data_IF_721517799330
#
_entry.id   IF_721517799330
#
_cell.length_a   1.000
_cell.length_b   1.000
_cell.length_c   1.000
_cell.angle_alpha   90.00
_cell.angle_beta   90.00
_cell.angle_gamma   90.00
#
_symmetry.space_group_name_H-M   'P 1'
#
loop_
_entity.id
_entity.type
_entity.pdbx_description
1 polymer ?
#
# COMPACT_ATOMS: atom_id res chain seq x y z
N UNK A 1 8.04 3.37 -2.77
CA UNK A 1 7.25 2.12 -3.08
C UNK A 1 6.51 2.35 -4.37
N UNK A 2 6.49 3.53 -4.98
CA UNK A 2 5.73 3.75 -6.25
C UNK A 2 6.90 4.10 -7.39
N UNK A 3 8.11 4.25 -7.59
CA UNK A 3 9.30 4.65 -8.07
C UNK A 3 9.98 3.50 -8.01
N UNK A 4 9.68 2.83 -10.30
CA UNK A 4 10.89 1.57 -9.77
C UNK A 4 12.35 1.29 -9.91
N UNK A 5 12.88 2.39 -10.10
CA UNK A 5 14.45 2.51 -10.18
C UNK A 5 14.29 2.37 -8.41
N UNK A 6 13.38 2.68 -8.09
CA UNK A 6 14.25 2.96 -6.50
C UNK A 6 13.91 1.87 -5.67
N UNK A 7 12.96 0.59 -6.25
CA UNK A 7 12.99 -0.57 -5.35
C UNK A 7 13.32 -1.65 -6.20
N UNK A 8 14.40 -1.58 -7.78
CA UNK A 8 14.41 -2.63 -8.43
C UNK A 8 13.68 -3.47 -9.13
N UNK A 9 12.68 -2.60 -9.33
CA UNK A 9 11.20 -3.07 -10.22
C UNK A 9 10.45 -4.15 -9.40
N UNK A 10 10.48 -4.00 -7.92
CA UNK A 10 9.84 -4.64 -7.39
C UNK A 10 8.26 -5.53 -7.75
N UNK A 11 7.46 -4.75 -8.19
CA UNK A 11 6.29 -4.93 -8.40
C UNK A 11 6.76 -6.06 -9.98
N UNK A 12 7.12 -5.55 -10.92
CA UNK A 12 7.41 -6.50 -12.04
C UNK A 12 8.05 -7.69 -11.47
N UNK A 13 8.76 -7.73 -10.91
CA UNK A 13 9.59 -8.95 -9.84
C UNK A 13 8.32 -10.10 -9.33
N UNK A 14 7.57 -9.47 -8.12
CA UNK A 14 6.18 -10.00 -7.52
C UNK A 14 5.51 -10.76 -9.12
N UNK A 15 5.41 -9.95 -10.02
CA UNK A 15 3.77 -10.21 -11.09
C UNK A 15 4.72 -11.63 -11.68
N UNK A 16 5.95 -10.99 -12.05
CA UNK A 16 6.83 -11.93 -12.57
C UNK A 16 7.15 -13.91 -11.89
N UNK A 17 7.29 -13.39 -10.85
CA UNK A 17 6.95 -15.08 -10.28
C UNK A 17 5.34 -15.19 -10.07
N UNK A 18 4.32 -14.68 -10.57
CA UNK A 18 3.21 -15.59 -10.81
C UNK A 18 1.94 -14.81 -9.43
N UNK A 19 2.57 -13.81 -8.92
CA UNK A 19 1.39 -13.09 -7.97
C UNK A 19 1.35 -11.84 -8.09
N UNK A 20 0.06 -11.34 -7.68
CA UNK A 20 -0.63 -10.09 -7.95
C UNK A 20 0.19 -9.45 -6.54
N UNK A 21 0.46 -7.80 -7.37
CA UNK A 21 0.89 -6.63 -6.21
C UNK A 21 -0.18 -6.16 -5.91
N UNK A 22 -1.02 -5.87 -4.98
CA UNK A 22 -1.47 -4.76 -4.10
C UNK A 22 -0.58 -3.88 -3.44
N UNK A 23 -1.21 -2.20 -3.69
CA UNK A 23 -0.35 -1.34 -3.43
C UNK A 23 -1.24 -0.55 -2.67
N UNK A 24 -1.12 -0.12 -1.09
CA UNK A 24 -1.99 0.79 -0.47
C UNK A 24 -1.76 2.60 -1.36
N UNK A 25 -3.29 3.16 -1.01
CA UNK A 25 -3.47 4.36 -1.66
C UNK A 25 -2.04 5.04 -1.39
N UNK A 26 -2.09 6.24 -2.35
CA UNK A 26 -0.82 7.35 -2.22
C UNK A 26 -1.31 8.28 -1.57
N UNK A 27 -2.90 8.43 -1.57
CA UNK A 27 -3.61 9.51 -0.86
C UNK A 27 -3.76 9.29 0.53
N UNK A 28 -3.90 8.33 1.20
CA UNK A 28 -3.89 8.06 2.40
C UNK A 28 -2.91 7.96 3.05
N UNK A 29 -1.51 8.65 2.42
CA UNK A 29 -0.39 10.07 3.27
C UNK A 29 -0.81 11.18 3.59
N UNK A 30 -1.24 11.66 2.77
CA UNK A 30 -1.95 12.82 2.30
C UNK A 30 -2.71 13.35 3.65
N UNK A 31 -4.02 12.15 3.85
CA UNK A 31 -5.12 12.06 5.00
C UNK A 31 -4.61 11.95 6.22
N UNK A 32 -3.32 11.12 6.39
CA UNK A 32 -2.55 10.73 7.37
C UNK A 32 -1.93 12.20 8.34
N UNK A 33 -1.42 12.46 6.75
CA UNK A 33 -0.69 13.96 7.72
C UNK A 33 -1.49 15.09 7.88
N UNK A 34 -2.56 15.28 7.69
CA UNK A 34 -3.86 15.93 8.32
C UNK A 34 -3.93 15.48 9.42
N UNK A 35 -4.98 14.08 9.39
CA UNK A 35 -5.30 13.68 10.71
C UNK A 35 -4.46 13.61 12.22
N UNK A 36 -2.94 13.88 11.92
CA UNK A 36 -1.89 13.99 12.88
C UNK A 36 -2.46 15.10 14.01
N UNK A 37 -2.84 15.95 13.03
CA UNK A 37 -3.47 17.17 13.74
C UNK A 37 -4.81 17.04 14.89
N UNK A 38 -5.51 16.22 14.89
CA UNK A 38 -6.29 15.75 15.99
C UNK A 38 -5.81 15.50 17.24
N UNK A 39 -4.64 14.09 16.88
CA UNK A 39 -3.81 13.68 17.94
C UNK A 39 -3.08 14.87 18.64
N UNK A 40 -2.63 15.79 17.91
CA UNK A 40 -1.57 17.12 18.37
C UNK A 40 -2.48 17.72 19.71
N UNK A 41 -3.92 18.10 19.22
CA UNK A 41 -5.15 18.80 19.72
C UNK A 41 -5.18 17.57 21.11
N UNK A 42 -5.62 16.52 20.90
CA UNK A 42 -6.11 15.59 22.05
C UNK A 42 -5.29 15.24 23.04
N UNK A 43 -3.78 15.12 22.86
CA UNK A 43 -2.94 14.57 23.78
C UNK A 43 -2.00 15.47 23.75
N UNK A 44 -1.66 16.59 22.83
CA UNK A 44 -0.33 17.26 22.96
C UNK A 44 -0.32 18.79 23.30
N UNK A 45 -2.07 19.11 23.86
CA UNK A 45 -2.65 19.81 24.21
C UNK A 45 -2.58 20.94 22.74
N UNK A 46 -2.28 21.34 21.69
CA UNK A 46 -1.84 21.53 20.13
C UNK A 46 -3.77 22.50 20.39
N UNK A 47 -3.66 24.26 19.61
CA UNK A 47 -4.74 24.60 19.88
C UNK A 47 -6.06 23.97 19.29
N UNK A 48 -7.64 24.50 19.68
CA UNK A 48 -8.37 23.74 18.74
C UNK A 48 -8.51 23.68 17.24
N UNK A 49 -8.04 24.58 17.02
CA UNK A 49 -7.83 25.32 15.93
C UNK A 49 -6.83 24.05 15.03
N UNK A 50 -6.07 23.25 15.01
CA UNK A 50 -5.55 22.34 14.89
C UNK A 50 -6.19 21.43 14.40
N UNK A 51 -6.97 20.69 15.44
CA UNK A 51 -8.09 19.78 15.14
C UNK A 51 -8.96 20.47 14.19
N UNK A 52 -9.41 21.29 14.11
CA UNK A 52 -10.49 21.46 13.37
C UNK A 52 -10.27 21.84 12.40
N UNK A 53 -8.99 22.53 11.51
CA UNK A 53 -8.44 22.76 10.72
C UNK A 53 -8.01 21.33 9.99
N UNK A 54 -7.72 20.36 10.99
CA UNK A 54 -6.97 18.82 10.40
C UNK A 54 -8.55 18.22 9.64
N UNK A 55 -9.58 18.43 10.44
CA UNK A 55 -10.91 17.21 10.51
C UNK A 55 -11.48 18.42 9.24
N UNK A 56 -11.37 19.58 9.10
CA UNK A 56 -11.88 20.12 7.55
C UNK A 56 -10.83 19.85 6.12
N UNK A 57 -9.78 19.47 6.73
CA UNK A 57 -9.14 18.97 5.24
C UNK A 57 -9.58 17.44 5.15
N UNK A 58 -9.65 17.17 5.74
CA UNK A 58 -9.90 14.99 5.81
C UNK A 58 -10.98 15.61 5.10
N UNK A 59 -12.39 16.42 5.42
CA UNK A 59 -13.63 16.19 4.59
C UNK A 59 -13.32 16.68 3.38
N UNK A 60 -13.11 18.08 3.10
CA UNK A 60 -12.31 18.27 1.78
C UNK A 60 -12.30 16.95 0.61
N UNK A 61 -11.31 16.90 1.13
CA UNK A 61 -10.06 15.78 0.30
C UNK A 61 -11.39 14.47 0.09
N UNK A 62 -11.74 13.82 1.30
CA UNK A 62 -13.12 13.03 1.18
C UNK A 62 -14.46 13.39 0.28
N UNK A 63 -14.69 14.69 0.33
CA UNK A 63 -15.93 14.84 -1.08
C UNK A 63 -15.24 14.90 -2.82
N UNK A 64 -14.16 14.68 -2.99
CA UNK A 64 -13.51 14.30 -4.18
C UNK A 64 -13.01 12.55 -3.86
N UNK A 65 -12.52 11.95 -3.15
CA UNK A 65 -12.41 10.27 -3.01
C UNK A 65 -13.70 9.76 -2.60
N UNK A 66 -15.11 10.23 -2.49
CA UNK A 66 -16.09 10.00 -2.63
C UNK A 66 -16.90 9.27 -3.49
N UNK A 67 -16.88 10.15 -5.02
CA UNK A 67 -16.75 10.24 -6.46
C UNK A 67 -16.16 8.37 -6.50
N UNK A 68 -15.09 8.88 -6.15
CA UNK A 68 -13.91 7.24 -6.56
C UNK A 68 -14.23 6.11 -6.25
N UNK A 69 -14.27 5.96 -4.42
CA UNK A 69 -15.09 5.00 -3.87
C UNK A 69 -16.41 4.33 -4.64
N UNK A 70 -17.73 5.13 -4.62
CA UNK A 70 -18.93 4.86 -4.94
C UNK A 70 -18.85 3.92 -6.80
N UNK A 71 -17.51 4.33 -7.81
CA UNK A 71 -16.79 3.48 -8.66
C UNK A 71 -16.44 2.52 -8.05
N UNK A 72 -15.32 2.23 -7.48
CA UNK A 72 -14.88 1.39 -6.77
C UNK A 72 -15.65 0.17 -6.15
N UNK A 73 -16.27 0.41 -5.67
CA UNK A 73 -17.63 -0.44 -4.80
C UNK A 73 -18.54 -0.96 -5.35
N UNK A 74 -18.50 -0.17 -6.61
CA UNK A 74 -19.41 -0.87 -7.77
C UNK A 74 -18.22 -2.04 -8.86
N UNK A 75 -16.98 -2.17 -8.44
CA UNK A 75 -16.04 -3.04 -8.94
C UNK A 75 -16.12 -4.37 -8.26
N UNK A 76 -15.85 -5.13 -9.47
CA UNK A 76 -16.13 -6.61 -8.76
C UNK A 76 -14.35 -7.16 -8.90
N UNK A 77 -13.71 -6.27 -8.98
CA UNK A 77 -12.13 -6.62 -9.01
C UNK A 77 -11.17 -5.79 -7.99
N UNK A 78 -11.54 -4.52 -7.55
CA UNK A 78 -11.32 -3.23 -7.00
C UNK A 78 -11.85 -3.13 -5.91
N UNK A 79 -11.31 -2.74 -4.64
CA UNK A 79 -12.19 -2.24 -3.07
C UNK A 79 -11.97 -1.06 -3.04
N UNK A 80 -12.62 -0.37 -1.90
CA UNK A 80 -12.93 0.92 -2.03
C UNK A 80 -11.92 1.12 -0.64
N UNK A 81 -10.77 2.23 -0.80
CA UNK A 81 -9.86 2.30 0.03
C UNK A 81 -10.53 3.13 1.33
N UNK A 82 -10.01 2.13 2.77
CA UNK A 82 -10.79 2.53 3.86
C UNK A 82 -10.84 4.25 4.27
N UNK A 83 -11.34 4.70 5.12
CA UNK A 83 -11.34 6.12 5.84
C UNK A 83 -10.06 6.22 6.58
N UNK A 84 -9.33 7.32 6.87
CA UNK A 84 -8.36 7.72 7.44
C UNK A 84 -8.50 7.78 9.33
N UNK A 85 -9.89 7.48 9.42
CA UNK A 85 -10.82 7.53 10.68
C UNK A 85 -10.37 5.94 10.96
N UNK A 86 -11.10 5.06 10.02
CA UNK A 86 -10.71 3.47 10.36
C UNK A 86 -9.57 3.02 9.97
N UNK A 87 -8.39 3.60 9.34
CA UNK A 87 -7.29 3.24 9.52
C UNK A 87 -6.67 3.60 10.97
N UNK A 88 -7.14 4.96 11.96
CA UNK A 88 -6.57 5.25 13.05
C UNK A 88 -7.07 4.21 13.92
N UNK A 89 -8.22 3.94 13.98
CA UNK A 89 -9.42 2.98 14.92
C UNK A 89 -8.87 1.62 14.72
N UNK A 90 -8.41 0.59 13.52
CA UNK A 90 -7.51 -0.09 13.37
C UNK A 90 -6.53 -0.58 14.10
N UNK A 91 -5.54 0.66 13.77
CA UNK A 91 -4.09 0.41 14.92
C UNK A 91 -4.26 0.59 16.04
N UNK A 92 -5.09 1.54 16.93
CA UNK A 92 -4.75 1.99 18.18
C UNK A 92 -4.86 1.27 19.27
N UNK A 93 -5.08 -0.22 19.09
CA UNK A 93 -4.48 -1.32 19.53
C UNK A 93 -3.14 -1.56 19.58
N UNK A 94 -2.40 -1.26 18.78
CA UNK A 94 -1.29 -1.97 17.98
C UNK A 94 -0.01 -1.05 18.42
N UNK A 95 -0.18 0.27 17.61
CA UNK A 95 0.53 1.25 17.60
C UNK A 95 0.16 2.57 18.09
N UNK A 96 0.52 2.99 19.04
CA UNK A 96 0.09 4.28 20.00
C UNK A 96 0.19 5.11 18.69
N UNK A 97 -1.25 5.99 18.38
CA UNK A 97 -1.22 7.38 17.75
C UNK A 97 -0.23 8.59 17.43
N UNK A 98 0.59 8.44 18.81
CA UNK A 98 1.52 9.85 19.02
C UNK A 98 2.69 9.26 18.22
N UNK A 99 2.85 7.85 17.65
CA UNK A 99 3.98 7.90 16.61
C UNK A 99 3.41 8.85 15.33
N UNK A 100 3.90 10.19 15.20
CA UNK A 100 3.86 10.75 14.09
C UNK A 100 5.05 11.22 13.30
N UNK A 101 6.12 10.87 13.45
CA UNK A 101 7.34 11.22 12.87
C UNK A 101 7.29 9.99 11.71
N UNK A 102 7.42 11.42 10.58
CA UNK A 102 7.49 10.46 9.32
C UNK A 102 5.86 9.79 9.12
N UNK A 103 6.22 9.24 8.43
CA UNK A 103 5.07 7.92 8.19
C UNK A 103 4.51 7.16 9.77
N UNK A 104 5.20 7.56 10.58
CA UNK A 104 4.60 6.76 12.09
C UNK A 104 3.41 5.82 11.86
N UNK A 105 2.85 6.08 13.02
CA UNK A 105 1.64 5.07 13.07
C UNK A 105 1.18 4.55 11.92
N UNK A 106 0.77 4.79 10.53
CA UNK A 106 0.94 4.82 9.34
C UNK A 106 0.96 3.47 8.59
N UNK A 107 2.53 3.30 8.84
CA UNK A 107 2.60 2.37 8.28
C UNK A 107 2.36 0.95 9.03
N UNK A 108 1.93 0.90 10.10
CA UNK A 108 1.48 -0.43 10.54
C UNK A 108 0.16 -0.38 10.26
N UNK A 109 -0.65 0.38 10.07
CA UNK A 109 -2.13 1.00 9.65
C UNK A 109 -2.51 0.56 8.16
N UNK A 110 -1.49 0.51 7.49
CA UNK A 110 -1.45 0.21 5.69
C UNK A 110 -1.16 -1.50 5.87
N UNK A 111 -0.72 -2.09 6.96
CA UNK A 111 -0.27 -3.24 7.13
C UNK A 111 -1.42 -4.43 7.41
N UNK A 112 -2.06 -3.48 8.34
CA UNK A 112 -3.13 -4.15 9.12
C UNK A 112 -4.36 -4.11 8.24
N UNK A 113 -4.37 -3.08 7.62
CA UNK A 113 -5.79 -2.65 6.52
C UNK A 113 -5.43 -3.90 5.61
N UNK A 114 -3.97 -4.26 4.77
CA UNK A 114 -4.02 -5.05 3.93
C UNK A 114 -4.22 -6.65 4.57
N UNK A 115 -4.04 -6.62 5.36
CA UNK A 115 -4.16 -8.36 6.25
C UNK A 115 -5.48 -8.23 6.39
N UNK A 116 -6.09 -7.42 6.68
CA UNK A 116 -7.77 -7.49 6.97
C UNK A 116 -8.47 -7.75 5.68
N UNK A 117 -8.03 -7.16 4.77
CA UNK A 117 -8.47 -7.16 2.83
C UNK A 117 -8.22 -8.97 1.93
N UNK A 118 -7.27 -9.29 3.07
CA UNK A 118 -7.10 -10.48 2.72
C UNK A 118 -5.49 -10.78 2.15
N UNK A 119 -4.80 -10.03 2.14
CA UNK A 119 -3.47 -9.18 1.27
C UNK A 119 -2.69 -9.84 2.80
N UNK A 120 -2.28 -11.22 2.98
CA UNK A 120 -1.47 -11.26 4.44
C UNK A 120 -0.10 -11.22 4.30
N UNK A 121 0.59 -11.28 2.71
CA UNK A 121 2.01 -11.67 2.02
C UNK A 121 2.17 -10.20 1.81
N UNK A 122 2.98 -9.44 2.96
CA UNK A 122 3.39 -8.19 2.56
C UNK A 122 5.05 -7.73 2.78
N UNK A 123 5.50 -7.37 1.54
CA UNK A 123 6.63 -6.55 1.33
C UNK A 123 6.97 -5.05 2.04
N UNK A 124 7.15 -5.59 3.26
CA UNK A 124 7.57 -4.06 3.81
C UNK A 124 8.81 -3.56 3.63
N UNK A 125 8.85 -2.83 2.92
CA UNK A 125 9.89 -1.93 1.77
C UNK A 125 10.47 -0.41 2.61
N UNK A 126 11.41 -0.43 2.91
CA UNK A 126 12.66 0.55 3.76
C UNK A 126 13.82 0.89 3.03
N UNK A 127 14.53 2.11 2.92
CA UNK A 127 15.54 2.60 3.05
C UNK A 127 16.45 2.04 4.82
N UNK A 128 17.55 1.82 4.81
CA UNK A 128 18.28 1.83 5.57
C UNK A 128 18.54 2.55 6.50
N UNK A 129 17.91 2.58 8.25
CA UNK A 129 17.70 3.11 8.98
C UNK A 129 17.04 4.43 9.23
N UNK A 130 16.11 4.22 8.13
CA UNK A 130 14.55 4.94 8.50
C UNK A 130 13.90 4.84 9.63
N UNK A 131 14.14 5.95 10.42
CA UNK A 131 13.38 5.50 11.88
C UNK A 131 11.96 5.63 11.55
N UNK A 132 11.25 5.63 11.20
CA UNK A 132 9.73 5.05 11.19
C UNK A 132 9.74 4.00 11.03
N UNK A 133 10.13 3.85 9.62
CA UNK A 133 10.34 2.30 9.44
C UNK A 133 10.81 1.44 9.83
N UNK A 134 11.49 1.92 10.65
CA UNK A 134 12.69 0.63 11.67
C UNK A 134 11.70 0.60 12.77
N UNK A 135 10.62 1.45 13.27
CA UNK A 135 10.22 1.53 14.83
C UNK A 135 8.52 1.23 14.42
N UNK A 136 7.95 1.89 13.25
CA UNK A 136 6.60 1.34 13.27
C UNK A 136 5.97 0.22 11.82
N UNK A 137 7.25 0.14 10.83
CA UNK A 137 7.38 -0.39 10.00
C UNK A 137 7.47 -1.81 10.52
N UNK A 138 9.36 -2.43 10.42
CA UNK A 138 9.65 -3.45 10.76
C UNK A 138 9.73 -3.79 11.87
N UNK A 139 9.52 -2.88 13.06
CA UNK A 139 9.00 -2.97 14.25
C UNK A 139 8.15 -3.44 15.05
N UNK A 140 7.02 -3.47 13.88
CA UNK A 140 5.86 -4.21 14.35
C UNK A 140 5.42 -5.24 13.63
N UNK A 141 6.58 -5.77 12.96
CA UNK A 141 5.88 -7.25 12.25
C UNK A 141 5.64 -8.21 13.19
N UNK A 142 6.81 -8.77 14.58
CA UNK A 142 6.46 -9.68 15.49
C UNK A 142 5.09 -8.94 15.93
N UNK A 143 4.90 -7.88 16.60
CA UNK A 143 3.15 -7.98 16.64
C UNK A 143 2.23 -8.66 16.06
N UNK A 144 2.55 -7.95 14.84
CA UNK A 144 1.42 -7.76 13.97
C UNK A 144 1.17 -9.53 13.68
N UNK A 145 2.85 -10.40 13.43
CA UNK A 145 2.56 -11.87 13.11
C UNK A 145 1.82 -12.67 14.68
N UNK A 146 1.70 -11.76 15.59
CA UNK A 146 0.96 -12.42 16.69
C UNK A 146 -0.20 -12.11 17.05
N UNK A 147 -0.85 -11.19 16.70
CA UNK A 147 -2.48 -11.14 16.21
C UNK A 147 -2.87 -11.30 15.02
N UNK A 148 -2.39 -12.13 13.74
CA UNK A 148 -2.69 -12.35 12.67
C UNK A 148 -1.60 -13.34 12.11
N UNK A 149 -1.83 -14.46 12.74
CA UNK A 149 -0.88 -15.53 12.45
C UNK A 149 -1.11 -16.10 11.34
N UNK A 150 -1.73 -15.66 10.32
CA UNK A 150 -1.82 -15.99 8.74
C UNK A 150 -0.84 -14.78 8.02
N UNK A 151 -0.47 -13.90 8.95
CA UNK A 151 0.44 -12.61 8.14
C UNK A 151 1.60 -13.19 8.05
N UNK A 152 2.11 -12.65 6.58
CA UNK A 152 3.66 -12.88 6.29
C UNK A 152 4.27 -11.82 5.65
N UNK A 153 5.00 -11.34 6.77
CA UNK A 153 5.78 -9.78 6.31
C UNK A 153 7.14 -9.87 6.46
N UNK A 154 7.63 -9.36 5.58
CA UNK A 154 9.04 -9.43 5.05
C UNK A 154 9.45 -7.84 5.04
N UNK A 155 10.40 -7.55 5.96
CA UNK A 155 11.22 -6.10 5.75
C UNK A 155 13.02 -6.48 4.82
N UNK A 156 12.45 -5.87 3.98
CA UNK A 156 13.05 -5.79 2.45
C UNK A 156 13.88 -4.35 2.52
N UNK A 157 15.56 -3.89 2.78
CA UNK A 157 15.98 -2.60 2.61
C UNK A 157 16.35 -2.33 1.24
N UNK A 158 16.10 -0.72 0.84
CA UNK A 158 16.58 -0.75 -0.26
C UNK A 158 17.60 0.25 -0.28
N UNK A 159 18.85 0.02 -0.85
CA UNK A 159 19.33 1.38 -0.39
C UNK A 159 20.38 1.34 -1.53
N UNK A 160 21.26 1.80 -1.99
CA UNK A 160 22.49 2.31 -3.12
C UNK A 160 24.00 0.77 -2.77
N UNK A 161 24.20 0.78 -1.59
CA UNK A 161 24.95 -0.39 -0.50
C UNK A 161 23.91 -1.95 -0.53
N UNK A 162 22.87 -1.65 -0.72
CA UNK A 162 22.19 -3.31 -0.47
C UNK A 162 22.51 -4.17 -1.73
N UNK A 163 22.77 -5.60 -1.02
CA UNK A 163 22.58 -6.78 -2.34
C UNK A 163 21.48 -6.65 -2.75
N UNK A 164 21.35 -6.86 -3.84
CA UNK A 164 20.22 -6.89 -4.76
C UNK A 164 19.71 -8.21 -4.93
N UNK A 165 20.55 -9.31 -4.72
CA UNK A 165 20.50 -10.52 -4.49
C UNK A 165 19.57 -11.08 -3.18
N UNK A 166 20.14 -10.42 -2.36
CA UNK A 166 19.51 -10.25 -0.95
C UNK A 166 18.11 -9.85 -1.18
N UNK A 167 17.69 -8.38 -1.71
CA UNK A 167 16.13 -8.15 -1.97
C UNK A 167 15.63 -9.31 -2.92
N UNK A 168 16.07 -9.72 -3.75
CA UNK A 168 15.72 -11.16 -4.27
C UNK A 168 15.04 -12.39 -3.33
N UNK A 169 15.68 -12.90 -2.60
CA UNK A 169 15.95 -13.90 -2.36
C UNK A 169 15.12 -13.35 -1.01
N UNK A 170 14.85 -12.74 -0.14
CA UNK A 170 13.93 -12.03 0.69
C UNK A 170 12.05 -11.98 -0.32
N UNK A 171 12.39 -11.30 -1.23
CA UNK A 171 10.66 -11.21 -1.88
C UNK A 171 10.44 -12.86 -2.42
N UNK A 172 11.69 -13.91 -2.77
CA UNK A 172 11.12 -14.75 -3.46
C UNK A 172 11.03 -15.57 -2.28
N UNK A 173 11.28 -15.84 -0.93
CA UNK A 173 10.82 -16.36 0.18
C UNK A 173 9.64 -16.19 1.09
N UNK A 174 8.93 -14.52 0.75
CA UNK A 174 7.96 -14.05 0.49
C UNK A 174 7.28 -14.61 0.25
N UNK A 175 7.45 -14.88 -1.62
CA UNK A 175 6.18 -15.42 -2.08
C UNK A 175 6.45 -16.55 -1.98
N UNK A 176 7.04 -17.84 -1.64
CA UNK A 176 7.25 -18.86 -1.00
C UNK A 176 6.19 -19.54 -0.11
N UNK A 177 6.73 -18.43 0.78
CA UNK A 177 5.30 -18.29 1.81
C UNK A 177 4.06 -18.16 1.61
N UNK A 178 3.79 -17.30 0.55
CA UNK A 178 2.56 -16.39 0.39
C UNK A 178 1.32 -17.75 0.12
N UNK A 179 -0.06 -18.05 0.63
CA UNK A 179 -1.23 -18.80 0.44
C UNK A 179 -1.79 -19.21 -1.21
N UNK A 180 -1.45 -20.53 -1.35
CA UNK A 180 -1.81 -20.68 -2.64
C UNK A 180 -3.08 -20.28 -3.04
N UNK A 181 -3.72 -19.36 -3.93
CA UNK A 181 -4.95 -19.36 -4.79
C UNK A 181 -5.74 -18.49 -4.02
N UNK A 182 -5.29 -17.07 -4.03
CA UNK A 182 -5.74 -16.22 -4.80
C UNK A 182 -5.86 -15.89 -6.03
N UNK A 183 -6.19 -16.83 -7.27
CA UNK A 183 -6.37 -16.33 -8.48
C UNK A 183 -7.43 -15.41 -8.68
N UNK A 184 -6.96 -14.26 -9.10
CA UNK A 184 -8.50 -13.65 -9.88
C UNK A 184 -9.18 -14.29 -10.43
N UNK A 185 -11.10 -14.59 -10.16
CA UNK A 185 -11.28 -15.43 -10.89
C UNK A 185 -11.06 -15.32 -12.84
N UNK A 186 -10.78 -16.48 -13.21
CA UNK A 186 -10.04 -15.98 -15.03
C UNK A 186 -11.17 -15.62 -15.69
N UNK A 187 -12.51 -15.01 -15.04
CA UNK A 187 -14.10 -14.54 -15.91
C UNK A 187 -13.89 -12.99 -15.16
N UNK A 188 -12.92 -12.67 -14.11
CA UNK A 188 -12.63 -11.01 -14.36
C UNK A 188 -12.44 -10.14 -15.37
N UNK A 189 -13.87 -10.14 -15.98
CA UNK A 189 -13.46 -9.52 -17.74
C UNK A 189 -12.51 -7.56 -17.18
N UNK A 190 -12.77 -6.95 -15.98
CA UNK A 190 -12.29 -5.71 -15.63
C UNK A 190 -13.51 -4.95 -15.66
N UNK A 191 -14.82 -5.25 -16.07
CA UNK A 191 -16.06 -4.76 -16.35
C UNK A 191 -16.48 -3.59 -15.01
N UNK A 192 -16.54 -2.35 -15.21
CA UNK A 192 -16.46 -1.88 -14.64
C UNK A 192 -18.24 -1.19 -14.71
N UNK A 193 -19.53 -1.57 -13.52
CA UNK A 193 -20.86 -1.21 -13.46
C UNK A 193 -20.80 0.37 -13.09
N UNK A 194 -21.29 1.15 -14.08
CA UNK A 194 -21.58 2.47 -13.12
C UNK A 194 -22.80 2.68 -12.54
N UNK A 195 -23.49 3.23 -11.70
CA UNK A 195 -24.30 3.84 -10.56
C UNK A 195 -25.88 3.68 -11.40
N UNK A 196 -25.63 4.10 -12.92
CA UNK A 196 -26.75 3.81 -13.76
C UNK A 196 -26.84 2.52 -14.63
N UNK A 197 -26.20 1.71 -14.08
CA UNK A 197 -26.30 0.34 -14.86
C UNK A 197 -25.12 0.40 -16.22
N UNK A 198 -24.96 1.23 -16.46
CA UNK A 198 -24.09 1.08 -17.75
C UNK A 198 -22.91 0.19 -16.92
N UNK A 199 -22.18 -0.65 -18.33
CA UNK A 199 -20.72 -1.55 -17.93
C UNK A 199 -19.51 -0.56 -18.61
N UNK A 200 -18.50 -0.01 -18.37
CA UNK A 200 -17.44 0.22 -19.18
C UNK A 200 -16.27 -0.39 -18.75
N UNK A 201 -15.23 -0.77 -19.68
CA UNK A 201 -14.21 -1.43 -19.65
C UNK A 201 -13.42 -0.47 -19.52
N UNK A 202 -12.16 -0.78 -18.47
CA UNK A 202 -11.32 0.60 -18.37
C UNK A 202 -10.31 0.52 -19.98
N UNK A 203 -10.55 1.44 -20.87
CA UNK A 203 -9.29 1.11 -21.72
C UNK A 203 -8.29 1.80 -21.12
N UNK A 204 -7.00 1.32 -20.77
CA UNK A 204 -5.62 2.01 -20.27
C UNK A 204 -5.34 1.95 -21.26
N UNK A 205 -5.59 3.79 -21.42
CA UNK A 205 -4.93 4.59 -22.58
C UNK A 205 -3.61 4.68 -22.31
N UNK A 206 -2.23 4.04 -22.51
CA UNK A 206 -1.14 4.42 -22.05
C UNK A 206 -0.87 5.36 -22.99
N UNK A 207 -0.22 6.47 -22.50
CA UNK A 207 0.15 7.82 -22.65
C UNK A 207 1.15 7.19 -23.98
N UNK A 208 1.16 8.29 -25.18
CA UNK A 208 1.57 8.00 -26.30
C UNK A 208 3.18 7.97 -25.71
N UNK A 209 3.94 6.67 -26.29
CA UNK A 209 5.18 6.31 -25.85
C UNK A 209 5.46 5.63 -24.89
N UNK A 210 4.49 5.41 -24.43
CA UNK A 210 4.25 3.82 -23.10
C UNK A 210 4.21 2.52 -23.90
N UNK A 211 5.87 2.27 -24.16
CA UNK A 211 5.83 0.43 -24.73
C UNK A 211 5.08 -0.14 -24.25
N UNK A 212 3.52 -0.72 -24.51
CA UNK A 212 2.62 -1.95 -24.38
C UNK A 212 3.37 -3.27 -23.86
N UNK A 213 3.71 -3.40 -22.65
CA UNK A 213 4.68 -5.01 -22.75
C UNK A 213 3.48 -5.78 -23.05
N UNK A 214 3.79 -6.46 -24.41
CA UNK A 214 3.27 -7.75 -24.99
C UNK A 214 4.00 -8.56 -24.86
N UNK A 215 3.79 -9.73 -24.42
CA UNK A 215 3.97 -11.07 -24.46
C UNK A 215 5.29 -11.52 -25.45
N UNK A 216 6.68 -12.00 -25.01
CA UNK A 216 7.26 -12.86 -25.10
C UNK A 216 8.45 -12.25 -26.55
N UNK A 217 9.38 -11.11 -25.44
CA UNK A 217 10.92 -11.74 -26.45
C UNK A 217 11.55 -12.06 -25.38
N UNK A 218 12.69 -12.58 -25.31
CA UNK A 218 13.85 -12.54 -24.12
C UNK A 218 14.87 -11.04 -24.59
N UNK A 219 14.92 -10.59 -23.65
CA UNK A 219 15.56 -9.09 -23.39
C UNK A 219 17.35 -9.64 -23.97
N UNK A 220 17.70 -10.10 -25.00
CA UNK A 220 18.91 -9.77 -25.46
C UNK A 220 20.07 -8.81 -24.96
N UNK A 221 20.58 -8.87 -24.41
CA UNK A 221 21.85 -8.02 -23.61
C UNK A 221 22.17 -6.78 -23.99
N UNK A 222 21.33 -5.82 -23.00
CA UNK A 222 21.99 -4.04 -23.69
C UNK A 222 23.38 -4.21 -22.75
N UNK A 223 24.16 -3.15 -23.67
CA UNK A 223 25.41 -2.96 -22.74
C UNK A 223 25.14 -1.59 -21.77
N UNK A 224 25.62 -1.82 -20.65
CA UNK A 224 26.11 -1.20 -19.68
C UNK A 224 26.78 0.03 -19.82
N UNK A 225 26.47 1.72 -19.92
CA UNK A 225 26.98 2.66 -20.04
C UNK A 225 27.19 3.31 -18.74
#
# INVERSE_FOLDING_TARGET
KFHPTANNKIVETIEREGAECVMPDLADFFFYSFATGIFRHEELAFPKQTERNAKLFVWFMELYRNKMKKYLNNSRRFEAPSSIYDLMKGVDDIVQLGNITGEGWFLTAEMVELIKEGVPSIACVQPFACLPNHVTGKGMIKELRRRFPGANISAIDYDPGSSEVNQLNRLKLLLSNAPAGMHPDENDDGVIVNPDGTTCKPEVRLAEGSVAFTDTEPVEDMPVV
#
